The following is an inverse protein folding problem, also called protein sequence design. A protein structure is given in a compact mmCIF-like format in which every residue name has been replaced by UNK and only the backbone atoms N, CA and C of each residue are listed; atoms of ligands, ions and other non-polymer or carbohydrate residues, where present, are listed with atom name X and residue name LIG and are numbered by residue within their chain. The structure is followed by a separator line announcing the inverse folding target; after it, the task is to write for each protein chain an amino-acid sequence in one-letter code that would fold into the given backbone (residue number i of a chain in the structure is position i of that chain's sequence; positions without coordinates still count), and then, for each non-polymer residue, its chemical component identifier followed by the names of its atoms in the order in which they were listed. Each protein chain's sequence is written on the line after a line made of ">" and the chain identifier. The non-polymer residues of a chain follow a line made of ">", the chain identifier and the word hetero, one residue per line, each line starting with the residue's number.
data_IF_444604337055
#
_entry.id   IF_444604337055
#
_cell.length_a   1.000
_cell.length_b   1.000
_cell.length_c   1.000
_cell.angle_alpha   90.00
_cell.angle_beta   90.00
_cell.angle_gamma   90.00
#
_symmetry.space_group_name_H-M   'P 1'
#
loop_
_entity.id
_entity.type
_entity.pdbx_description
1 polymer ?
#
# COMPACT_ATOMS: atom_id res chain seq x y z
N UNK A 1 -12.73 28.16 22.32
CA UNK A 1 -13.79 27.83 20.80
C UNK A 1 -13.39 26.61 20.53
N UNK A 2 -11.93 26.61 19.74
CA UNK A 2 -11.94 25.64 18.84
C UNK A 2 -11.53 24.03 19.65
N UNK A 3 -11.00 23.76 21.10
CA UNK A 3 -11.17 22.45 21.29
C UNK A 3 -11.75 22.75 21.77
N UNK A 4 -13.16 23.11 21.84
CA UNK A 4 -14.46 22.49 22.52
C UNK A 4 -15.11 21.29 21.34
N UNK A 5 -15.28 22.28 20.07
CA UNK A 5 -15.54 21.61 18.55
C UNK A 5 -15.07 20.55 18.58
N UNK A 6 -13.42 20.36 18.89
CA UNK A 6 -12.43 19.10 18.80
C UNK A 6 -13.09 18.29 19.53
N UNK A 7 -13.25 18.42 20.81
CA UNK A 7 -12.95 17.58 21.97
C UNK A 7 -14.56 16.75 21.55
N UNK A 8 -15.86 17.43 21.19
CA UNK A 8 -17.09 16.95 20.85
C UNK A 8 -16.79 16.34 19.77
N UNK A 9 -16.21 16.63 18.75
CA UNK A 9 -16.45 15.74 17.61
C UNK A 9 -15.52 14.64 17.57
N UNK A 10 -14.30 14.36 18.68
CA UNK A 10 -13.83 13.45 18.75
C UNK A 10 -14.50 12.32 19.64
N UNK A 11 -15.56 12.84 21.31
CA UNK A 11 -16.03 12.16 21.65
C UNK A 11 -17.46 11.31 21.04
N UNK A 12 -17.76 12.13 19.80
CA UNK A 12 -18.76 11.78 18.91
C UNK A 12 -18.42 10.83 17.76
N UNK A 13 -17.54 11.11 17.09
CA UNK A 13 -17.00 10.50 15.82
C UNK A 13 -16.37 10.15 15.85
N UNK A 14 -15.24 9.65 16.82
CA UNK A 14 -13.84 8.78 17.28
C UNK A 14 -12.42 9.30 16.07
N UNK A 15 -11.58 9.41 16.43
CA UNK A 15 -10.50 9.25 15.44
C UNK A 15 -10.40 8.52 14.36
N UNK A 16 -10.39 8.68 13.32
CA UNK A 16 -10.16 7.61 12.85
C UNK A 16 -9.36 7.17 12.25
N UNK A 17 -9.03 5.65 12.63
CA UNK A 17 -7.72 4.97 12.37
C UNK A 17 -7.38 4.61 11.39
N UNK A 18 -5.90 4.69 10.94
CA UNK A 18 -5.09 4.82 9.78
C UNK A 18 -4.96 3.70 9.27
N UNK A 19 -5.23 3.59 7.59
CA UNK A 19 -5.23 2.87 6.98
C UNK A 19 -4.91 1.34 7.15
N UNK A 20 -5.05 0.41 6.94
CA UNK A 20 -5.59 -0.70 6.52
C UNK A 20 -3.44 -0.85 6.43
N UNK A 21 -2.73 -1.35 7.91
CA UNK A 21 -1.50 -2.00 7.44
C UNK A 21 -0.96 -2.92 6.33
N UNK A 22 0.25 -2.59 5.75
CA UNK A 22 0.65 -3.41 5.01
C UNK A 22 0.37 -4.79 5.63
N UNK A 23 0.29 -6.44 5.39
CA UNK A 23 0.32 -7.52 6.13
C UNK A 23 1.78 -7.36 6.72
N UNK A 24 2.88 -7.62 5.80
CA UNK A 24 3.95 -7.59 6.55
C UNK A 24 5.22 -6.57 7.20
N UNK A 25 4.46 -5.42 7.65
CA UNK A 25 5.01 -4.24 8.38
C UNK A 25 5.12 -5.00 9.78
N UNK A 26 6.41 -5.15 10.38
CA UNK A 26 6.47 -5.40 11.66
C UNK A 26 5.93 -4.16 12.61
N UNK A 27 5.57 -4.72 13.86
CA UNK A 27 5.15 -3.71 14.92
C UNK A 27 5.91 -2.93 15.44
N UNK A 28 6.89 -3.20 15.48
CA UNK A 28 8.07 -2.61 15.78
C UNK A 28 8.66 -1.58 15.05
N UNK A 29 8.93 -1.53 13.58
CA UNK A 29 8.93 -0.98 12.49
C UNK A 29 7.75 0.13 12.29
N UNK A 30 6.85 0.17 13.21
CA UNK A 30 5.54 1.03 12.96
C UNK A 30 5.71 1.63 14.30
N UNK A 31 6.37 1.14 15.53
CA UNK A 31 6.61 1.96 16.53
C UNK A 31 7.72 2.81 16.24
N UNK A 32 8.49 2.84 15.74
CA UNK A 32 9.93 3.31 15.32
C UNK A 32 9.27 4.37 14.48
N UNK A 33 8.20 4.47 13.50
CA UNK A 33 7.58 5.21 12.82
C UNK A 33 6.44 5.97 13.64
N UNK A 34 6.04 5.39 15.04
CA UNK A 34 5.50 6.87 15.72
C UNK A 34 6.52 7.65 16.42
N UNK A 35 7.87 7.23 16.67
CA UNK A 35 8.97 7.73 17.17
C UNK A 35 9.75 9.13 16.27
N UNK A 36 9.65 8.27 14.88
CA UNK A 36 9.85 9.38 14.12
C UNK A 36 9.13 10.61 14.17
N UNK A 37 7.76 10.42 13.99
CA UNK A 37 6.60 11.54 14.39
C UNK A 37 6.78 12.25 15.48
N UNK A 38 6.94 11.69 16.63
CA UNK A 38 7.43 12.50 17.78
C UNK A 38 8.34 13.32 17.44
N UNK A 39 9.72 12.73 17.36
CA UNK A 39 11.24 13.34 16.93
C UNK A 39 11.06 14.84 15.65
N UNK A 40 10.13 14.54 14.49
CA UNK A 40 9.64 16.02 13.51
C UNK A 40 8.81 17.34 14.77
N UNK A 41 7.90 16.51 15.66
CA UNK A 41 7.47 17.40 16.38
C UNK A 41 8.16 18.21 17.48
N UNK A 42 9.24 17.67 17.90
CA UNK A 42 9.98 17.98 18.82
C UNK A 42 11.42 18.95 18.11
N UNK A 43 11.45 18.88 16.82
CA UNK A 43 12.50 19.26 16.17
C UNK A 43 14.01 19.00 16.19
N UNK A 44 13.87 17.53 16.42
CA UNK A 44 15.37 16.90 16.74
C UNK A 44 15.25 15.97 15.52
N UNK A 45 16.27 17.13 14.74
CA UNK A 45 16.51 16.56 13.24
C UNK A 45 17.50 15.56 13.38
N UNK A 46 18.74 15.44 14.22
CA UNK A 46 19.30 14.70 14.33
C UNK A 46 18.65 12.81 14.71
N UNK A 47 17.69 12.58 15.40
CA UNK A 47 16.64 11.35 15.69
C UNK A 47 16.06 11.21 14.65
N UNK A 48 15.29 12.39 14.28
CA UNK A 48 14.63 11.90 12.68
C UNK A 48 15.32 11.54 11.79
N UNK A 49 17.12 11.92 11.48
CA UNK A 49 17.49 11.05 10.34
C UNK A 49 17.43 10.18 10.72
N UNK A 50 18.27 9.52 11.79
CA UNK A 50 18.80 8.43 12.29
C UNK A 50 17.45 7.17 12.18
N UNK A 51 16.36 7.90 12.74
CA UNK A 51 15.25 7.14 12.97
C UNK A 51 14.72 6.58 11.46
N UNK A 52 14.94 7.72 10.53
CA UNK A 52 14.55 7.98 8.95
C UNK A 52 15.24 6.24 8.46
N UNK A 53 16.55 6.33 8.45
CA UNK A 53 17.42 5.56 7.92
C UNK A 53 16.87 4.16 8.56
N UNK A 54 16.94 3.74 10.21
CA UNK A 54 16.61 2.67 11.11
C UNK A 54 15.34 2.33 9.42
N UNK A 55 14.50 3.12 10.04
CA UNK A 55 13.16 2.64 9.56
C UNK A 55 12.91 1.79 7.96
N UNK A 56 13.87 2.71 6.86
CA UNK A 56 14.37 2.65 5.59
C UNK A 56 14.95 0.70 5.96
N UNK A 57 15.75 0.47 6.58
CA UNK A 57 16.42 -0.74 6.97
C UNK A 57 14.86 -1.65 6.84
N UNK A 58 14.71 -1.74 8.08
CA UNK A 58 13.50 -2.44 9.05
C UNK A 58 12.69 -2.74 8.24
N UNK A 59 11.85 -1.87 7.11
CA UNK A 59 11.17 -2.04 6.18
C UNK A 59 11.59 -3.05 5.11
N UNK A 60 12.87 -2.98 4.27
CA UNK A 60 13.08 -4.09 3.49
C UNK A 60 13.39 -5.30 4.20
N UNK A 61 13.80 -5.53 5.52
CA UNK A 61 14.14 -6.62 6.12
C UNK A 61 12.80 -7.17 6.52
N UNK A 62 11.20 -6.28 6.88
CA UNK A 62 10.47 -6.49 7.03
C UNK A 62 9.36 -7.52 6.04
N UNK A 63 9.69 -7.09 4.55
CA UNK A 63 9.90 -7.40 3.55
C UNK A 63 10.15 -8.63 2.81
N UNK A 64 11.65 -8.49 3.22
CA UNK A 64 12.22 -10.25 3.01
C UNK A 64 11.82 -11.24 3.74
N UNK A 65 12.00 -11.07 5.30
CA UNK A 65 11.24 -12.12 5.88
C UNK A 65 10.05 -12.38 5.54
N UNK A 66 9.16 -11.49 5.28
CA UNK A 66 7.66 -11.76 4.34
C UNK A 66 7.82 -12.94 3.34
N UNK A 67 8.56 -12.16 2.33
CA UNK A 67 8.87 -13.19 1.20
C UNK A 67 9.26 -14.45 1.44
N UNK A 68 10.30 -14.83 2.38
CA UNK A 68 10.55 -15.50 2.53
C UNK A 68 9.87 -16.74 3.05
N UNK A 69 8.75 -15.92 4.21
CA UNK A 69 8.07 -17.00 5.00
C UNK A 69 6.91 -17.66 3.64
N UNK A 70 6.52 -16.81 2.91
CA UNK A 70 5.29 -17.01 1.69
C UNK A 70 5.71 -17.87 0.48
N UNK A 71 7.42 -17.90 0.64
CA UNK A 71 7.78 -18.45 -0.56
C UNK A 71 7.88 -19.83 0.12
N UNK A 72 8.56 -20.23 1.55
CA UNK A 72 8.77 -21.13 2.09
C UNK A 72 7.26 -22.13 2.12
N UNK A 73 5.96 -20.98 2.32
CA UNK A 73 4.59 -21.79 2.61
C UNK A 73 4.49 -22.68 0.66
N UNK A 74 4.88 -21.88 -0.36
CA UNK A 74 4.29 -21.94 -1.92
C UNK A 74 4.83 -23.54 -1.64
N UNK A 75 6.54 -23.35 -1.18
CA UNK A 75 6.75 -25.18 -1.96
C UNK A 75 6.37 -25.97 -1.02
N UNK A 76 6.10 -25.62 0.26
CA UNK A 76 5.25 -26.81 0.94
C UNK A 76 3.70 -27.33 0.33
N UNK A 77 3.14 -26.15 0.23
CA UNK A 77 2.49 -26.65 -0.89
C UNK A 77 2.71 -27.45 -2.40
N UNK A 78 3.76 -26.85 -2.68
CA UNK A 78 4.02 -27.79 -4.10
C UNK A 78 4.17 -29.35 -3.74
N UNK A 79 5.17 -29.43 -2.94
CA UNK A 79 5.37 -30.78 -2.27
C UNK A 79 4.55 -31.67 -1.70
N UNK A 80 2.76 -30.66 -1.21
CA UNK A 80 1.92 -31.25 -1.01
C UNK A 80 0.98 -31.57 -2.17
N UNK A 81 1.13 -31.54 -3.62
CA UNK A 81 0.38 -31.33 -4.82
C UNK A 81 -0.87 -30.34 -4.07
N UNK A 82 -1.26 -29.22 -3.31
CA UNK A 82 -2.04 -28.33 -3.15
C UNK A 82 -1.92 -27.55 -4.27
N UNK A 83 -2.15 -27.65 -5.90
CA UNK A 83 -2.05 -26.95 -6.67
C UNK A 83 -2.92 -25.64 -6.75
N UNK A 84 -4.08 -25.81 -5.86
CA UNK A 84 -5.14 -24.40 -5.83
C UNK A 84 -4.43 -23.41 -4.76
N UNK A 85 -3.72 -23.99 -3.73
CA UNK A 85 -3.37 -23.38 -2.71
C UNK A 85 -2.25 -22.36 -3.15
N UNK A 86 -1.54 -23.44 -3.95
CA UNK A 86 -0.38 -22.78 -4.57
C UNK A 86 -0.75 -21.50 -5.12
N UNK A 87 -1.59 -21.75 -6.03
CA UNK A 87 -1.68 -20.39 -7.01
C UNK A 87 -2.97 -19.11 -6.15
N UNK A 88 -3.48 -19.42 -5.35
CA UNK A 88 -3.92 -18.60 -4.92
C UNK A 88 -3.02 -17.48 -3.94
N UNK A 89 -2.37 -18.08 -3.21
CA UNK A 89 -0.72 -17.67 -2.53
C UNK A 89 0.23 -16.53 -3.85
N UNK A 90 0.55 -17.37 -4.78
CA UNK A 90 0.87 -16.65 -5.72
C UNK A 90 0.19 -15.45 -6.16
N UNK A 91 -1.05 -15.66 -6.68
CA UNK A 91 -1.87 -14.39 -7.01
C UNK A 91 -1.94 -13.18 -5.87
N UNK A 92 -1.40 -13.81 -4.53
CA UNK A 92 -1.58 -12.67 -3.31
C UNK A 92 -0.12 -11.88 -3.25
N UNK A 93 0.72 -12.72 -3.54
CA UNK A 93 2.15 -12.28 -3.61
C UNK A 93 2.69 -11.29 -5.06
N UNK A 94 2.46 -11.59 -5.88
CA UNK A 94 2.28 -10.83 -7.30
C UNK A 94 1.46 -9.46 -7.26
N UNK A 95 2.00 -8.59 -7.32
CA UNK A 95 1.21 -7.14 -7.46
C UNK A 95 -0.30 -7.39 -8.04
N UNK A 96 -0.93 -7.17 -7.57
CA UNK A 96 -2.62 -7.16 -7.57
C UNK A 96 -2.90 -5.74 -8.06
N UNK A 97 -2.36 -4.64 -7.91
CA UNK A 97 -2.39 -3.53 -8.37
C UNK A 97 -2.08 -3.44 -9.55
N UNK A 98 -1.60 -4.08 -10.48
CA UNK A 98 -0.85 -3.88 -11.54
C UNK A 98 -2.16 -3.43 -13.00
N UNK A 99 -2.78 -2.51 -12.99
CA UNK A 99 -3.64 -2.17 -13.94
C UNK A 99 -3.02 -1.46 -15.19
N UNK A 100 -2.87 -1.96 -16.55
CA UNK A 100 -2.18 -1.21 -17.55
C UNK A 100 -3.44 -0.02 -17.50
N UNK A 101 -2.61 0.91 -17.99
CA UNK A 101 -3.46 2.44 -18.63
C UNK A 101 -4.30 1.61 -19.53
N UNK A 102 -5.93 1.88 -19.21
CA UNK A 102 -6.39 1.31 -20.66
C UNK A 102 -6.98 2.68 -21.40
N UNK A 103 -6.00 3.51 -22.24
CA UNK A 103 -6.16 4.57 -23.39
C UNK A 103 -7.71 4.65 -24.00
N UNK A 104 -7.85 3.07 -24.37
CA UNK A 104 -9.42 3.13 -25.53
C UNK A 104 -10.77 3.22 -24.89
N UNK A 105 -11.18 3.94 -25.81
CA UNK A 105 -12.33 4.64 -25.33
C UNK A 105 -13.30 4.28 -26.55
N UNK A 106 -14.73 4.46 -26.41
CA UNK A 106 -15.88 3.77 -27.22
C UNK A 106 -16.20 5.32 -28.25
N UNK A 107 -16.07 5.15 -29.66
CA UNK A 107 -16.92 5.80 -30.55
C UNK A 107 -17.97 5.87 -29.98
N UNK A 108 -18.82 7.10 -30.96
CA UNK A 108 -20.56 7.34 -30.70
C UNK A 108 -21.13 6.32 -31.56
N UNK A 109 -20.17 5.47 -32.55
CA UNK A 109 -20.88 3.97 -33.17
C UNK A 109 -20.54 2.81 -32.31
N UNK A 110 -19.96 3.07 -31.51
CA UNK A 110 -19.47 2.06 -30.30
C UNK A 110 -18.20 1.36 -30.55
N UNK A 111 -17.48 1.68 -31.39
CA UNK A 111 -16.30 1.20 -32.21
C UNK A 111 -15.15 1.72 -31.04
N UNK A 112 -13.96 0.20 -30.99
CA UNK A 112 -12.74 1.23 -29.94
C UNK A 112 -11.97 2.15 -30.83
N UNK A 113 -12.02 3.35 -30.21
CA UNK A 113 -10.79 3.83 -30.20
C UNK A 113 -9.63 3.86 -29.67
N UNK A 114 -8.68 3.66 -30.08
CA UNK A 114 -7.08 3.32 -29.48
C UNK A 114 -6.21 4.60 -29.91
N UNK A 115 -6.05 5.13 -31.24
CA UNK A 115 -5.53 6.01 -31.62
C UNK A 115 -5.23 7.53 -30.66
N UNK A 116 -4.32 8.12 -30.67
CA UNK A 116 -4.66 9.24 -29.46
C UNK A 116 -4.79 10.73 -30.53
N UNK A 117 -5.48 10.38 -31.79
CA UNK A 117 -5.51 11.36 -32.61
C UNK A 117 -7.52 11.29 -32.28
N UNK A 118 -7.82 10.14 -33.17
CA UNK A 118 -9.18 9.80 -33.04
C UNK A 118 -10.25 10.16 -31.47
N UNK A 119 -9.30 9.64 -30.22
CA UNK A 119 -9.81 9.66 -29.27
C UNK A 119 -9.40 11.17 -28.78
N UNK A 120 -8.72 12.07 -29.33
CA UNK A 120 -9.31 13.57 -29.23
C UNK A 120 -9.83 14.22 -30.36
N UNK A 121 -10.35 13.68 -31.25
CA UNK A 121 -11.52 13.98 -31.85
C UNK A 121 -12.65 13.84 -30.76
N UNK A 122 -12.78 12.96 -30.88
CA UNK A 122 -14.22 12.14 -29.87
C UNK A 122 -13.68 13.20 -28.42
N UNK A 123 -13.11 14.02 -27.72
CA UNK A 123 -13.11 14.55 -26.98
C UNK A 123 -13.57 15.90 -27.54
N UNK A 124 -13.51 16.27 -28.63
CA UNK A 124 -13.94 17.54 -29.21
C UNK A 124 -15.35 17.66 -29.42
N UNK A 125 -16.02 16.60 -29.83
CA UNK A 125 -17.25 16.04 -30.15
C UNK A 125 -18.20 16.46 -28.66
#
# INVERSE_FOLDING_TARGET
>A
MKNIWTEAAENTLGKKKSMKKKPWISAETIELANEKRKARKNNEKGEYIRLRNEIKYKIRNDKREWLETECAQIQEFDTNNKAKQLFEKIKTIRRSDFKPRQLAIKSKDGETLSEPQDIMERWRE
#
